data_IF_404408037357
#
_entry.id   IF_404408037357
#
_cell.length_a   1.000
_cell.length_b   1.000
_cell.length_c   1.000
_cell.angle_alpha   90.00
_cell.angle_beta   90.00
_cell.angle_gamma   90.00
#
_symmetry.space_group_name_H-M   'P 1'
#
loop_
_entity.id
_entity.type
_entity.pdbx_description
1 polymer ?
#
# COMPACT_ATOMS: atom_id res chain seq x y z
N UNK A 1 -0.70 -3.45 -14.10
CA UNK A 1 -0.14 -2.72 -12.99
C UNK A 1 -1.24 -2.58 -12.13
N UNK A 2 -1.00 -2.22 -10.46
CA UNK A 2 -2.01 -2.39 -9.14
C UNK A 2 -1.54 -1.18 -8.68
N UNK A 3 -2.58 -0.36 -8.10
CA UNK A 3 -2.31 0.73 -7.09
C UNK A 3 -2.87 0.21 -5.76
N UNK A 4 -1.88 -0.19 -4.66
CA UNK A 4 -2.16 0.22 -3.24
C UNK A 4 -1.89 1.64 -2.91
N UNK A 5 -3.40 2.13 -2.85
CA UNK A 5 -3.80 4.03 -2.31
C UNK A 5 -4.12 3.86 -0.91
N UNK A 6 -3.78 4.11 -0.20
CA UNK A 6 -3.88 4.76 1.52
C UNK A 6 -4.48 6.03 1.40
N UNK A 7 -5.78 6.27 2.04
CA UNK A 7 -6.30 7.73 1.69
C UNK A 7 -7.15 7.92 2.96
N UNK A 8 -6.69 9.11 4.14
CA UNK A 8 -7.68 9.02 5.26
C UNK A 8 -7.48 10.59 5.43
N UNK A 9 -7.73 10.79 6.43
CA UNK A 9 -7.43 12.80 7.39
C UNK A 9 -5.90 12.74 7.09
N UNK A 10 -5.82 14.01 7.45
CA UNK A 10 -4.03 14.23 7.72
C UNK A 10 -3.56 13.90 9.13
N UNK A 11 -2.65 12.96 9.31
CA UNK A 11 -2.64 12.21 10.51
C UNK A 11 -0.84 12.56 10.74
N UNK A 12 -0.68 13.16 12.12
CA UNK A 12 0.22 13.78 12.57
C UNK A 12 1.29 13.07 13.15
N UNK A 13 0.97 11.70 13.51
CA UNK A 13 1.76 10.69 13.73
C UNK A 13 3.10 10.04 12.70
N UNK A 14 3.87 11.20 12.11
CA UNK A 14 5.13 10.08 11.41
C UNK A 14 5.50 9.06 11.37
N UNK A 15 6.45 8.41 12.40
CA UNK A 15 6.78 7.40 12.97
C UNK A 15 5.92 5.99 12.79
N UNK A 16 4.67 6.52 12.88
CA UNK A 16 4.14 5.42 12.76
C UNK A 16 3.28 5.03 11.22
N UNK A 17 3.16 6.38 10.93
CA UNK A 17 3.06 6.14 9.41
C UNK A 17 4.25 5.56 8.66
N UNK A 18 5.55 5.63 9.05
CA UNK A 18 6.88 5.44 8.62
C UNK A 18 7.03 4.03 8.20
N UNK A 19 6.30 3.36 9.53
CA UNK A 19 6.10 2.24 10.16
C UNK A 19 5.40 1.13 9.06
N UNK A 20 4.41 1.67 9.11
CA UNK A 20 3.03 1.41 8.12
C UNK A 20 3.69 1.20 6.26
N UNK A 21 3.77 2.66 6.05
CA UNK A 21 5.45 2.23 4.60
C UNK A 21 6.25 1.00 4.74
N UNK A 22 6.79 1.10 5.95
CA UNK A 22 7.92 0.03 5.94
C UNK A 22 7.62 -1.01 5.57
N UNK A 23 6.37 -1.31 6.51
CA UNK A 23 5.22 -3.07 6.70
C UNK A 23 5.07 -3.49 5.21
N UNK A 24 4.39 -2.26 4.51
CA UNK A 24 3.93 -2.13 3.38
C UNK A 24 5.33 -2.78 1.96
N UNK A 25 6.00 -2.32 1.82
CA UNK A 25 7.70 -2.54 1.36
C UNK A 25 7.66 -4.06 1.53
N UNK A 26 8.11 -3.97 2.97
CA UNK A 26 8.64 -5.52 3.04
C UNK A 26 7.05 -7.09 2.51
N UNK A 27 5.92 -6.22 2.47
CA UNK A 27 5.11 -6.99 1.96
C UNK A 27 5.18 -7.80 0.17
N UNK A 28 5.47 -5.99 -0.43
CA UNK A 28 5.50 -6.14 -1.81
C UNK A 28 6.27 -6.74 -2.01
N UNK A 29 7.93 -7.05 -1.37
CA UNK A 29 8.92 -7.62 -1.44
C UNK A 29 8.68 -8.69 -1.22
N UNK A 30 8.32 -9.62 -0.08
CA UNK A 30 7.81 -11.20 0.20
C UNK A 30 6.74 -11.50 -0.64
N UNK A 31 5.98 -11.10 -1.29
CA UNK A 31 5.35 -11.40 -2.46
C UNK A 31 5.78 -11.38 -3.80
N UNK A 32 7.10 -11.21 -4.34
CA UNK A 32 7.13 -11.37 -5.16
C UNK A 32 6.88 -10.17 -6.35
N UNK A 33 6.26 -9.35 -5.82
CA UNK A 33 5.63 -8.39 -6.65
C UNK A 33 6.78 -7.16 -6.70
N UNK A 34 6.90 -6.75 -8.08
CA UNK A 34 7.84 -5.84 -7.83
C UNK A 34 7.49 -3.79 -7.38
N UNK A 35 7.96 -2.98 -7.25
CA UNK A 35 7.41 -1.97 -6.75
C UNK A 35 7.97 -0.84 -8.25
N UNK A 36 6.95 -0.09 -8.55
CA UNK A 36 7.53 0.17 -9.86
C UNK A 36 7.40 1.97 -9.46
N UNK A 37 7.40 2.59 -8.19
CA UNK A 37 7.18 3.76 -7.60
C UNK A 37 5.96 3.74 -6.05
N UNK A 38 6.48 4.70 -5.48
CA UNK A 38 5.91 5.15 -4.32
C UNK A 38 5.61 6.52 -4.00
N UNK A 39 4.74 7.27 -3.82
CA UNK A 39 4.49 8.49 -3.39
C UNK A 39 3.68 8.64 -1.96
N UNK A 40 4.42 9.24 -1.13
CA UNK A 40 3.66 9.97 0.06
C UNK A 40 3.31 11.56 0.10
N UNK A 41 1.98 11.54 0.41
CA UNK A 41 1.74 12.89 0.45
C UNK A 41 2.23 14.10 1.22
N UNK A 42 2.43 15.38 1.03
CA UNK A 42 3.30 16.22 1.93
C UNK A 42 2.66 16.69 3.54
N UNK A 43 0.85 15.89 3.37
CA UNK A 43 0.29 16.10 4.55
C UNK A 43 -0.15 15.24 5.22
N UNK A 44 0.56 13.95 4.68
CA UNK A 44 0.49 12.85 5.35
C UNK A 44 -0.60 11.72 5.46
N UNK A 45 -1.77 12.41 4.51
CA UNK A 45 -3.04 12.05 4.26
C UNK A 45 -3.16 11.09 2.86
N UNK A 46 -2.34 11.01 2.69
CA UNK A 46 -2.31 9.16 1.71
C UNK A 46 -0.93 9.56 1.49
N UNK A 47 -0.85 7.81 1.32
CA UNK A 47 0.22 6.80 0.62
C UNK A 47 0.01 6.33 -0.71
N UNK A 48 0.47 6.43 -1.34
CA UNK A 48 0.14 5.33 -2.63
C UNK A 48 1.72 4.39 -3.15
N UNK A 49 1.38 3.44 -3.69
CA UNK A 49 2.49 2.18 -4.01
C UNK A 49 1.98 1.09 -5.49
N UNK A 50 2.77 2.09 -6.40
CA UNK A 50 2.52 1.37 -7.77
C UNK A 50 3.24 -0.33 -7.89
N UNK A 51 2.27 -1.28 -8.02
CA UNK A 51 3.09 -2.01 -8.11
C UNK A 51 2.83 -3.07 -9.25
N UNK A 52 3.98 -4.33 -9.93
CA UNK A 52 3.61 -4.44 -11.25
C UNK A 52 4.10 -5.94 -10.45
N UNK A 53 3.68 -7.07 -11.31
CA UNK A 53 3.89 -8.52 -11.27
C UNK A 53 2.95 -9.42 -11.80
N UNK A 54 3.11 -10.62 -12.14
CA UNK A 54 1.97 -11.91 -12.28
C UNK A 54 0.92 -11.97 -11.32
N UNK A 55 0.08 -12.91 -11.76
CA UNK A 55 -1.04 -12.68 -10.92
C UNK A 55 -1.22 -13.50 -9.63
N UNK A 56 0.31 -14.52 -9.80
CA UNK A 56 0.27 -15.23 -8.38
C UNK A 56 1.23 -14.12 -7.42
N UNK A 57 1.78 -13.38 -7.82
CA UNK A 57 2.68 -12.22 -7.11
C UNK A 57 1.85 -11.42 -7.09
N UNK A 58 0.68 -11.23 -7.10
CA UNK A 58 -0.63 -10.33 -7.11
C UNK A 58 -1.19 -10.61 -5.84
N UNK A 59 -1.45 -11.99 -6.38
CA UNK A 59 -2.21 -13.06 -5.39
C UNK A 59 -1.82 -13.03 -3.96
N UNK A 60 -0.54 -13.24 -4.08
CA UNK A 60 0.70 -13.43 -2.45
C UNK A 60 0.33 -11.89 -1.86
N UNK A 61 0.86 -11.10 -2.67
CA UNK A 61 0.59 -9.65 -1.85
C UNK A 61 -0.64 -9.68 -1.21
N UNK A 62 -1.93 -9.79 -1.66
CA UNK A 62 -2.96 -9.76 -1.34
C UNK A 62 -3.25 -10.76 0.32
N UNK A 63 -2.99 -11.94 0.21
CA UNK A 63 -2.65 -13.10 1.08
C UNK A 63 -1.62 -12.46 2.42
N UNK A 64 -1.01 -11.83 2.22
CA UNK A 64 0.35 -11.26 2.85
C UNK A 64 -0.63 -10.34 3.68
N UNK A 65 -1.10 -9.04 3.21
CA UNK A 65 -1.34 -7.98 3.32
C UNK A 65 -2.78 -8.20 4.67
N UNK A 66 -3.00 -9.54 4.18
CA UNK A 66 -4.36 -10.13 4.67
C UNK A 66 -3.73 -10.82 6.22
N UNK A 67 -3.00 -11.47 6.28
CA UNK A 67 -2.63 -12.32 7.08
C UNK A 67 -1.36 -11.48 8.05
N UNK A 68 -1.40 -10.48 7.54
CA UNK A 68 -0.51 -9.53 8.65
C UNK A 68 -1.19 -8.49 9.11
N UNK A 69 -2.60 -8.48 8.82
CA UNK A 69 -3.84 -7.33 9.17
C UNK A 69 -3.02 -5.74 9.27
N UNK A 70 -2.12 -5.57 7.66
CA UNK A 70 -1.84 -4.52 7.27
C UNK A 70 -2.81 -3.53 6.80
N UNK A 71 -4.02 -3.96 6.39
CA UNK A 71 -5.32 -3.50 6.00
C UNK A 71 -5.54 -2.68 7.07
N UNK A 72 -5.96 -3.28 7.82
CA UNK A 72 -6.78 -3.44 9.55
C UNK A 72 -5.66 -1.63 10.72
N UNK A 73 -3.97 -2.35 9.93
CA UNK A 73 -3.07 -1.39 10.81
C UNK A 73 -3.32 -0.08 9.88
N UNK A 74 -3.45 0.34 8.66
CA UNK A 74 -3.78 1.19 7.74
C UNK A 74 -5.22 2.10 8.45
N UNK A 75 -6.35 1.48 8.25
CA UNK A 75 -7.85 2.17 8.75
C UNK A 75 -7.86 2.32 10.47
N UNK A 76 -6.72 1.45 11.08
CA UNK A 76 -6.62 2.48 12.40
C UNK A 76 -5.44 3.41 12.88
N UNK A 77 -4.78 3.91 11.59
CA UNK A 77 -4.21 5.14 10.85
C UNK A 77 -5.01 5.92 10.25
N UNK A 78 -6.06 5.82 10.06
CA UNK A 78 -7.65 7.18 9.54
C UNK A 78 -7.57 6.45 8.40
N UNK A 79 -6.94 5.68 7.22
CA UNK A 79 -6.55 5.52 6.16
C UNK A 79 -7.48 4.66 5.41
N UNK A 80 -8.07 4.32 4.29
CA UNK A 80 -8.70 3.01 3.89
C UNK A 80 -7.74 2.60 2.53
N UNK A 81 -7.26 1.41 2.80
CA UNK A 81 -6.62 0.70 1.20
C UNK A 81 -7.88 0.84 0.34
N UNK A 82 -7.38 1.50 -0.60
CA UNK A 82 -8.31 0.94 -2.27
C UNK A 82 -6.84 0.18 -2.98
N UNK A 83 -7.35 -0.86 -3.23
CA UNK A 83 -6.74 -1.98 -3.92
C UNK A 83 -7.86 -1.72 -5.66
N UNK A 84 -6.93 -0.76 -6.55
CA UNK A 84 -7.16 -0.45 -7.65
C UNK A 84 -6.55 -1.21 -9.09
N UNK A 85 -7.14 -1.71 -9.95
CA UNK A 85 -5.97 -1.87 -11.17
C UNK A 85 -5.91 -0.29 -11.43
N UNK A 86 -4.48 -0.29 -12.08
CA UNK A 86 -4.26 1.17 -12.64
C UNK A 86 -4.55 1.20 -14.41
N UNK A 87 -5.44 1.54 -14.68
CA UNK A 87 -5.94 1.89 -15.68
C UNK A 87 -5.58 3.29 -16.40
N UNK A 88 -4.17 3.09 -17.10
CA UNK A 88 -3.98 4.27 -17.53
C UNK A 88 -4.81 4.93 -19.10
N UNK A 89 -5.99 5.52 -18.70
CA UNK A 89 -6.54 6.65 -19.60
C UNK A 89 -6.11 6.21 -20.58
N UNK A 90 -5.86 5.94 -22.07
CA UNK A 90 -5.12 5.73 -23.46
C UNK A 90 -5.63 6.97 -24.05
#
# INVERSE_FOLDING_TARGET
>A
MRVLMFEGEAYCDSDRQDELVRRTLEAIRKSGANLEASELSVDRGAAMFLVSGDSASIRRLWSIVDATGLENAWEAFGSRMDWQNFEMSS
#
